data_IF_144320470198
#
_entry.id   IF_144320470198
#
_cell.length_a   1.000
_cell.length_b   1.000
_cell.length_c   1.000
_cell.angle_alpha   90.00
_cell.angle_beta   90.00
_cell.angle_gamma   90.00
#
_symmetry.space_group_name_H-M   'P 1'
#
loop_
_entity.id
_entity.type
_entity.pdbx_description
1 polymer ?
#
# COMPACT_ATOMS: atom_id res chain seq x y z
N UNK A 1 10.52 -12.67 27.95
CA UNK A 1 10.34 -11.68 26.53
C UNK A 1 9.32 -12.51 26.17
N UNK A 2 7.83 -12.12 25.94
CA UNK A 2 6.43 -12.24 25.26
C UNK A 2 6.74 -12.36 24.22
N UNK A 3 6.92 -13.18 23.24
CA UNK A 3 7.14 -13.15 22.05
C UNK A 3 5.94 -12.31 21.02
N UNK A 4 6.17 -11.29 20.47
CA UNK A 4 5.21 -10.58 20.15
C UNK A 4 4.76 -10.91 19.06
N UNK A 5 3.33 -11.67 18.87
CA UNK A 5 2.33 -12.52 17.85
C UNK A 5 2.89 -11.18 16.76
N UNK A 6 3.22 -11.52 15.48
CA UNK A 6 3.40 -10.40 14.44
C UNK A 6 2.54 -10.43 13.51
N UNK A 7 1.34 -9.67 13.33
CA UNK A 7 -0.13 -9.27 12.83
C UNK A 7 0.27 -8.62 11.90
N UNK A 8 -0.18 -8.22 10.56
CA UNK A 8 -0.59 -7.66 9.54
C UNK A 8 -1.71 -7.50 8.73
N UNK A 9 -1.94 -6.50 8.87
CA UNK A 9 -3.58 -6.46 7.79
C UNK A 9 -2.81 -5.67 6.56
N UNK A 10 -3.16 -6.26 5.03
CA UNK A 10 -2.58 -5.88 3.76
C UNK A 10 -4.08 -5.45 3.13
N UNK A 11 -4.05 -4.64 2.51
CA UNK A 11 -4.82 -4.43 1.35
C UNK A 11 -4.20 -4.56 0.14
N UNK A 12 -5.64 -5.72 -0.95
CA UNK A 12 -4.67 -5.55 -2.05
C UNK A 12 -4.04 -7.03 -2.26
N UNK A 13 -4.08 -7.85 -1.24
CA UNK A 13 -3.78 -8.92 -1.18
C UNK A 13 -3.54 -10.28 -1.89
N UNK A 14 -4.43 -10.29 -2.96
CA UNK A 14 -5.44 -10.86 -3.31
C UNK A 14 -4.03 -11.09 -5.14
N UNK A 15 -3.85 -10.03 -5.66
CA UNK A 15 -2.79 -9.82 -6.66
C UNK A 15 -1.56 -9.43 -6.49
N UNK A 16 -0.77 -9.06 -7.26
CA UNK A 16 0.66 -8.31 -7.77
C UNK A 16 1.48 -7.93 -6.47
N UNK A 17 1.35 -6.83 -6.37
CA UNK A 17 2.42 -6.45 -4.90
C UNK A 17 1.83 -6.75 -3.73
N UNK A 18 0.69 -6.61 -3.11
CA UNK A 18 -0.02 -7.36 -2.47
C UNK A 18 -0.17 -8.64 -1.84
N UNK A 19 -0.20 -9.31 -2.75
CA UNK A 19 -0.14 -10.68 -2.64
C UNK A 19 1.10 -11.33 -2.51
N UNK A 20 2.08 -10.53 -3.33
CA UNK A 20 3.80 -10.54 -2.82
C UNK A 20 3.91 -10.62 -1.75
N UNK A 21 3.86 -9.37 -1.02
CA UNK A 21 3.71 -9.05 0.68
C UNK A 21 3.04 -10.16 1.39
N UNK A 22 2.18 -10.40 1.06
CA UNK A 22 0.73 -10.85 2.23
C UNK A 22 1.97 -13.03 2.36
N UNK A 23 2.14 -13.37 0.95
CA UNK A 23 3.26 -14.30 1.00
C UNK A 23 4.59 -14.53 1.10
N UNK A 24 5.19 -13.68 1.48
CA UNK A 24 6.25 -13.30 2.17
C UNK A 24 6.05 -13.30 3.57
N UNK A 25 4.93 -12.17 4.07
CA UNK A 25 4.41 -12.31 5.16
C UNK A 25 4.40 -13.83 6.09
N UNK A 26 3.79 -14.19 5.39
CA UNK A 26 3.05 -15.64 5.55
C UNK A 26 4.21 -16.90 5.85
N UNK A 27 5.23 -16.50 4.96
CA UNK A 27 6.55 -17.16 5.15
C UNK A 27 7.45 -17.21 5.97
N UNK A 28 7.67 -15.94 6.78
CA UNK A 28 8.27 -15.18 7.26
C UNK A 28 7.06 -15.89 8.87
N UNK A 29 6.23 -16.11 9.13
CA UNK A 29 5.57 -16.74 10.28
C UNK A 29 4.49 -15.78 10.41
N UNK A 30 4.15 -14.40 9.81
CA UNK A 30 3.31 -14.08 10.45
C UNK A 30 1.91 -14.27 10.32
N UNK A 31 0.76 -13.83 11.55
CA UNK A 31 -1.06 -13.63 10.73
C UNK A 31 -1.23 -12.64 9.93
N UNK A 32 -1.85 -13.16 8.62
CA UNK A 32 -2.58 -11.94 7.94
C UNK A 32 -3.49 -11.68 7.54
N UNK A 33 -4.07 -10.22 7.62
CA UNK A 33 -5.85 -10.39 7.54
C UNK A 33 -5.50 -9.62 6.20
N UNK A 34 -5.67 -10.03 4.95
CA UNK A 34 -5.88 -9.92 3.57
C UNK A 34 -7.17 -8.80 3.41
N UNK A 35 -7.57 -7.82 2.78
CA UNK A 35 -8.35 -6.50 2.49
C UNK A 35 -8.59 -6.76 1.23
N UNK A 36 -9.56 -7.30 0.41
CA UNK A 36 -9.15 -7.29 -0.99
C UNK A 36 -10.81 -7.76 -2.05
N UNK A 37 -11.32 -7.17 -2.93
CA UNK A 37 -12.53 -7.92 -3.56
C UNK A 37 -12.20 -9.06 -4.10
N UNK A 38 -11.33 -9.95 -3.89
CA UNK A 38 -11.26 -11.32 -4.26
C UNK A 38 -10.60 -11.64 -3.26
N UNK A 39 -11.43 -12.97 -2.94
CA UNK A 39 -10.39 -14.18 -2.06
C UNK A 39 -8.70 -14.46 -2.38
N UNK A 40 -8.02 -14.48 -1.34
CA UNK A 40 -6.81 -15.21 -1.72
C UNK A 40 -6.45 -16.42 -2.62
N UNK A 41 -5.75 -16.20 -3.60
CA UNK A 41 -5.42 -17.26 -4.20
C UNK A 41 -5.01 -18.80 -3.97
N UNK A 42 -4.26 -19.03 -2.81
CA UNK A 42 -3.52 -19.76 -2.09
C UNK A 42 -4.10 -19.46 -0.53
N UNK A 43 -5.31 -20.68 -0.17
CA UNK A 43 -5.48 -20.71 0.94
C UNK A 43 -3.83 -20.39 2.17
N UNK A 44 -3.88 -20.30 3.15
CA UNK A 44 -2.66 -20.56 3.98
C UNK A 44 -3.45 -20.08 5.64
N UNK A 45 -2.94 -21.39 6.44
CA UNK A 45 -3.49 -21.38 7.89
C UNK A 45 -3.34 -20.08 8.45
N UNK A 46 -2.29 -18.75 8.13
CA UNK A 46 -2.07 -18.12 8.77
C UNK A 46 -2.49 -16.57 8.43
N UNK A 47 -3.96 -17.09 7.57
CA UNK A 47 -4.18 -16.20 6.26
C UNK A 47 -5.72 -15.53 6.38
N UNK A 48 -6.13 -15.11 6.76
CA UNK A 48 -7.63 -14.52 6.72
C UNK A 48 -7.90 -13.54 5.71
N UNK A 49 -8.54 -13.37 4.68
CA UNK A 49 -9.27 -12.57 3.95
C UNK A 49 -10.54 -12.30 4.15
N UNK A 50 -10.65 -11.13 3.77
CA UNK A 50 -11.82 -9.86 4.11
C UNK A 50 -12.12 -9.72 2.70
N UNK A 51 -13.37 -10.07 2.58
CA UNK A 51 -13.92 -9.63 1.09
C UNK A 51 -14.34 -7.97 0.83
N UNK A 52 -13.63 -6.95 0.42
CA UNK A 52 -14.22 -5.98 0.94
C UNK A 52 -13.75 -4.94 -0.49
N UNK A 53 -14.79 -3.99 -0.58
CA UNK A 53 -14.65 -2.97 -1.74
C UNK A 53 -14.12 -2.12 -0.79
N UNK A 54 -12.64 -1.75 -0.66
CA UNK A 54 -12.33 -0.85 -0.61
C UNK A 54 -12.90 1.05 -1.26
N UNK A 55 -13.76 0.90 -2.40
CA UNK A 55 -13.62 2.21 -2.45
C UNK A 55 -15.16 2.72 -1.94
N UNK A 56 -16.04 1.57 -1.10
CA UNK A 56 -17.20 1.94 -0.61
C UNK A 56 -16.73 2.14 1.01
N UNK A 57 -15.29 1.90 1.44
CA UNK A 57 -14.79 2.22 2.66
C UNK A 57 -15.11 3.85 3.45
N UNK A 58 -16.01 3.83 4.09
CA UNK A 58 -16.32 5.79 4.54
C UNK A 58 -15.92 5.11 6.34
N UNK A 59 -15.65 6.38 6.74
CA UNK A 59 -15.80 6.58 7.98
C UNK A 59 -16.71 6.28 9.25
N UNK A 60 -17.97 6.50 8.25
CA UNK A 60 -18.78 4.98 9.48
C UNK A 60 -19.12 3.87 9.02
N UNK A 61 -18.43 3.29 7.85
CA UNK A 61 -19.06 2.22 7.60
C UNK A 61 -19.05 0.97 9.00
N UNK A 62 -19.80 0.42 8.99
CA UNK A 62 -20.17 -0.50 10.30
C UNK A 62 -18.82 -1.65 10.51
N UNK A 63 -18.58 -2.06 9.16
CA UNK A 63 -17.08 -3.14 9.10
C UNK A 63 -15.99 -2.84 10.08
N UNK A 64 -15.64 -1.53 10.36
CA UNK A 64 -14.66 -0.66 10.94
C UNK A 64 -14.38 -1.26 12.14
N UNK A 65 -15.62 -0.93 12.94
CA UNK A 65 -15.79 -1.36 13.96
C UNK A 65 -14.85 -2.81 14.44
N UNK A 66 -15.67 -3.60 13.40
CA UNK A 66 -15.39 -5.52 13.56
C UNK A 66 -13.81 -5.13 13.53
N UNK A 67 -12.91 -4.88 12.51
CA UNK A 67 -12.18 -4.71 11.49
C UNK A 67 -11.31 -4.17 13.19
N UNK A 68 -11.58 -3.43 13.91
CA UNK A 68 -10.70 -3.05 14.89
C UNK A 68 -10.92 -3.79 16.06
N UNK A 69 -11.95 -4.55 16.16
CA UNK A 69 -12.39 -5.55 17.91
C UNK A 69 -11.31 -6.79 18.08
N UNK A 70 -11.29 -6.97 16.44
CA UNK A 70 -11.10 -8.42 16.19
C UNK A 70 -8.98 -8.30 15.64
N UNK A 71 -8.80 -6.87 15.39
CA UNK A 71 -7.20 -6.47 14.84
C UNK A 71 -6.47 -5.42 15.92
N UNK A 72 -5.49 -6.38 16.42
CA UNK A 72 -4.16 -5.35 17.11
C UNK A 72 -2.82 -5.75 16.24
N UNK A 73 -3.26 -4.84 14.71
CA UNK A 73 -1.74 -5.24 14.02
C UNK A 73 -0.46 -4.94 14.53
N UNK A 74 0.52 -5.59 14.44
CA UNK A 74 2.15 -4.52 14.31
C UNK A 74 2.24 -4.07 13.23
N UNK A 75 1.81 -4.47 11.62
CA UNK A 75 1.94 -3.73 10.34
C UNK A 75 0.61 -3.86 9.57
N UNK A 76 0.79 -2.53 9.58
CA UNK A 76 -0.21 -2.08 7.99
C UNK A 76 0.40 -2.09 7.34
N UNK A 77 0.00 -2.28 6.00
CA UNK A 77 0.02 -2.24 4.27
C UNK A 77 -0.72 -2.18 3.50
N UNK A 78 -0.59 -0.93 2.65
CA UNK A 78 -1.71 -0.56 2.11
C UNK A 78 -1.58 -0.41 0.73
N UNK A 79 -1.31 -1.80 -0.04
CA UNK A 79 -1.05 -2.16 -1.42
C UNK A 79 -2.22 -2.30 -2.52
N UNK A 80 -3.07 -1.81 -1.93
CA UNK A 80 -4.64 -1.82 -2.39
C UNK A 80 -4.47 -0.70 -4.16
N UNK A 81 -4.97 -1.43 -4.76
CA UNK A 81 -4.76 0.36 -6.20
C UNK A 81 -5.42 -0.22 -7.09
N UNK A 82 -5.78 0.62 -8.13
CA UNK A 82 -6.57 0.63 -9.44
C UNK A 82 -5.97 1.91 -10.25
N UNK A 83 -5.87 2.37 -11.44
CA UNK A 83 -5.24 3.51 -12.15
C UNK A 83 -6.16 2.96 -13.35
N UNK A 84 -6.37 4.48 -13.81
CA UNK A 84 -7.31 5.03 -14.94
C UNK A 84 -6.37 5.89 -15.41
N UNK A 85 -6.51 6.56 -16.99
CA UNK A 85 -5.46 7.71 -17.56
C UNK A 85 -6.70 8.07 -18.46
N UNK A 86 -5.64 9.39 -18.49
CA UNK A 86 -6.72 10.61 -19.35
C UNK A 86 -6.19 11.76 -19.56
N UNK A 87 -5.62 12.09 -20.28
CA UNK A 87 -5.47 13.62 -20.89
C UNK A 87 -5.91 14.95 -20.09
N UNK A 88 -5.55 16.38 -20.26
CA UNK A 88 -5.66 17.01 -20.44
C UNK A 88 -7.04 17.42 -20.90
N UNK A 89 -8.21 17.57 -20.45
CA UNK A 89 -9.34 17.75 -21.67
C UNK A 89 -10.13 16.61 -22.16
N UNK A 90 -9.91 15.40 -21.29
CA UNK A 90 -10.44 14.30 -21.59
C UNK A 90 -10.17 13.28 -20.36
N UNK A 91 -10.25 13.92 -19.12
CA UNK A 91 -10.40 13.04 -17.84
C UNK A 91 -11.84 12.40 -17.42
N UNK A 92 -11.71 11.34 -16.77
CA UNK A 92 -12.51 10.76 -16.53
C UNK A 92 -12.99 11.10 -14.51
N UNK A 93 -14.16 11.84 -14.27
CA UNK A 93 -13.85 12.42 -13.08
C UNK A 93 -14.34 11.18 -11.92
N UNK A 94 -15.00 10.11 -13.09
CA UNK A 94 -15.40 9.61 -11.86
C UNK A 94 -14.37 8.02 -11.54
N UNK A 95 -13.67 7.78 -12.91
CA UNK A 95 -12.59 6.76 -12.41
C UNK A 95 -11.51 7.61 -11.44
N UNK A 96 -11.44 9.41 -11.34
CA UNK A 96 -10.41 10.12 -10.39
C UNK A 96 -11.50 9.67 -9.25
N UNK A 97 -12.49 9.91 -9.19
CA UNK A 97 -12.93 9.88 -7.67
C UNK A 97 -13.10 8.56 -7.05
N UNK A 98 -12.94 7.20 -7.83
CA UNK A 98 -12.58 6.00 -7.13
C UNK A 98 -11.58 5.76 -6.83
N UNK A 99 -10.12 6.51 -8.24
CA UNK A 99 -9.11 6.25 -7.53
C UNK A 99 -8.54 6.78 -5.61
N UNK A 100 -9.28 7.91 -6.19
CA UNK A 100 -9.26 8.96 -4.50
C UNK A 100 -9.10 7.95 -3.52
N UNK A 101 -10.35 7.20 -3.49
CA UNK A 101 -11.36 6.52 -2.48
C UNK A 101 -10.54 5.13 -2.15
N UNK A 102 -10.31 4.58 -3.43
CA UNK A 102 -9.54 3.12 -3.22
C UNK A 102 -7.73 4.12 -2.22
N UNK A 103 -7.03 4.87 -2.58
CA UNK A 103 -5.83 4.92 -2.40
C UNK A 103 -5.67 5.66 -1.51
N UNK A 104 -7.25 6.72 -1.40
CA UNK A 104 -6.44 7.90 -0.05
C UNK A 104 -7.50 7.59 0.97
N UNK A 105 -8.74 7.70 0.76
CA UNK A 105 -9.70 7.21 1.49
C UNK A 105 -9.54 5.98 2.76
N UNK A 106 -9.62 5.06 1.88
CA UNK A 106 -9.37 3.94 2.46
C UNK A 106 -8.39 3.64 3.26
N UNK A 107 -7.28 4.32 3.21
CA UNK A 107 -6.24 4.03 4.07
C UNK A 107 -5.93 5.09 5.47
N UNK A 108 -6.76 6.20 4.71
CA UNK A 108 -6.66 7.49 6.00
C UNK A 108 -8.25 6.42 7.12
N UNK A 109 -8.68 5.97 6.27
CA UNK A 109 -10.06 5.45 7.70
C UNK A 109 -9.58 4.02 8.51
N UNK A 110 -8.73 3.43 7.84
CA UNK A 110 -7.84 2.23 8.19
C UNK A 110 -6.95 2.70 9.14
N UNK A 111 -5.75 4.00 8.59
CA UNK A 111 -4.93 4.30 9.68
C UNK A 111 -4.88 5.14 10.55
N UNK A 112 -6.63 5.77 10.80
CA UNK A 112 -7.18 6.52 11.81
C UNK A 112 -8.13 5.53 12.74
N UNK A 113 -8.24 3.98 12.19
CA UNK A 113 -8.55 3.08 13.50
C UNK A 113 -7.28 2.52 13.86
N UNK A 114 -6.46 1.87 13.17
CA UNK A 114 -5.43 1.19 14.02
C UNK A 114 -4.32 1.74 14.35
N UNK A 115 -3.50 2.84 13.33
CA UNK A 115 -2.53 3.68 14.00
C UNK A 115 -2.87 4.32 15.48
N UNK A 116 -4.03 4.56 16.20
CA UNK A 116 -3.69 4.84 17.63
C UNK A 116 -3.39 3.83 18.23
N UNK A 117 -3.87 2.92 17.62
CA UNK A 117 -3.54 1.10 18.98
C UNK A 117 -2.38 0.68 18.89
N UNK A 118 -1.53 0.75 17.60
CA UNK A 118 -0.37 0.65 17.74
C UNK A 118 0.75 1.53 18.71
N UNK A 119 0.11 3.17 18.33
CA UNK A 119 0.73 3.88 19.50
C UNK A 119 0.35 3.46 20.82
N UNK A 120 -0.42 3.05 21.39
CA UNK A 120 -0.95 2.67 22.34
C UNK A 120 -0.30 1.41 22.65
N UNK A 121 -0.23 0.87 21.66
CA UNK A 121 0.71 -0.84 22.12
C UNK A 121 2.59 -0.82 22.04
N UNK A 122 3.16 1.02 21.53
CA UNK A 122 4.22 1.21 21.53
C UNK A 122 4.98 0.78 20.61
N UNK A 123 4.53 -0.09 19.49
CA UNK A 123 4.87 -0.93 18.10
C UNK A 123 4.13 -0.54 17.22
N UNK A 124 4.04 -0.26 16.03
CA UNK A 124 3.80 0.09 14.99
C UNK A 124 4.51 0.07 13.74
N UNK A 125 4.23 -0.63 12.39
CA UNK A 125 4.91 -0.20 11.14
C UNK A 125 3.68 -0.41 10.29
N UNK A 126 3.73 0.81 9.60
CA UNK A 126 2.85 1.38 8.06
C UNK A 126 4.17 1.37 6.85
N UNK A 127 3.10 0.79 5.71
CA UNK A 127 3.88 0.56 4.73
C UNK A 127 2.59 1.19 4.11
N UNK A 128 2.98 2.41 2.78
CA UNK A 128 1.79 2.69 1.57
C UNK A 128 2.57 2.33 0.30
N UNK A 129 1.89 1.71 -0.39
CA UNK A 129 2.84 1.62 -1.99
C UNK A 129 2.11 2.75 -2.66
N UNK A 130 3.10 3.64 -2.93
CA UNK A 130 3.08 4.77 -3.61
C UNK A 130 3.46 4.37 -5.21
N UNK A 131 3.74 5.55 -5.79
CA UNK A 131 4.56 5.14 -7.25
C UNK A 131 5.45 6.43 -7.49
N UNK A 132 6.48 5.76 -8.71
CA UNK A 132 7.07 7.33 -8.76
C UNK A 132 6.12 8.16 -9.89
N UNK A 133 5.14 7.83 -9.90
CA UNK A 133 3.89 8.61 -10.33
C UNK A 133 3.88 9.97 -9.58
N UNK A 134 3.84 9.71 -8.67
CA UNK A 134 3.75 11.01 -7.26
C UNK A 134 4.66 12.01 -8.16
N UNK A 135 5.64 11.85 -8.74
CA UNK A 135 6.18 13.35 -9.04
C UNK A 135 5.90 13.56 -10.42
N UNK A 136 4.63 13.61 -10.82
CA UNK A 136 3.93 14.19 -12.19
C UNK A 136 4.30 12.81 -13.10
N UNK A 137 3.11 13.11 -14.15
CA UNK A 137 3.63 12.07 -15.58
C UNK A 137 2.42 12.40 -16.31
N UNK A 138 2.37 12.86 -17.58
CA UNK A 138 1.58 13.04 -18.90
C UNK A 138 0.37 11.83 -18.57
N UNK A 139 -0.65 12.34 -18.91
CA UNK A 139 -1.98 11.22 -18.78
C UNK A 139 -2.00 11.05 -17.78
N UNK A 140 -1.32 10.81 -16.88
CA UNK A 140 -2.18 10.45 -15.09
C UNK A 140 -2.34 11.28 -13.85
N UNK A 141 -2.88 12.40 -14.59
CA UNK A 141 -2.71 13.44 -13.34
C UNK A 141 -3.31 12.95 -12.14
N UNK A 142 -4.83 12.48 -11.98
CA UNK A 142 -5.09 12.21 -11.11
C UNK A 142 -4.74 10.88 -10.35
N UNK A 143 -4.10 9.77 -10.81
CA UNK A 143 -3.14 9.05 -10.43
C UNK A 143 -1.98 9.58 -9.50
N UNK A 144 -1.45 10.75 -10.18
CA UNK A 144 -0.51 10.71 -9.72
C UNK A 144 -0.70 11.63 -8.19
N UNK A 145 -1.93 12.33 -8.44
CA UNK A 145 -2.66 12.61 -7.23
C UNK A 145 -2.89 12.28 -5.91
N UNK A 146 -3.56 11.04 -6.35
CA UNK A 146 -3.56 9.91 -5.16
C UNK A 146 -2.11 9.92 -4.79
N UNK A 147 -1.27 9.40 -5.30
CA UNK A 147 0.10 9.09 -4.92
C UNK A 147 0.62 9.75 -4.47
N UNK A 148 0.66 11.17 -4.50
CA UNK A 148 1.21 11.96 -4.12
C UNK A 148 0.74 12.34 -2.47
N UNK A 149 -0.52 12.21 -2.37
CA UNK A 149 -1.12 12.32 -1.23
C UNK A 149 -0.77 11.11 0.17
N UNK A 150 -0.35 10.32 -0.95
CA UNK A 150 0.09 8.93 0.39
C UNK A 150 1.64 9.67 1.13
N UNK A 151 2.30 10.41 0.04
CA UNK A 151 3.49 11.23 0.81
C UNK A 151 3.21 11.81 1.95
N UNK A 152 2.52 12.73 1.48
CA UNK A 152 2.09 14.30 2.51
C UNK A 152 1.45 13.05 3.58
N UNK A 153 0.36 12.07 3.73
CA UNK A 153 -0.34 11.58 4.67
C UNK A 153 1.17 10.83 5.66
N UNK A 154 1.80 10.27 5.13
CA UNK A 154 3.17 9.36 5.42
C UNK A 154 3.82 10.70 6.28
N UNK A 155 4.16 11.30 5.84
CA UNK A 155 4.88 12.46 6.37
C UNK A 155 4.63 12.74 7.98
N UNK A 156 3.29 13.91 7.50
CA UNK A 156 1.94 13.96 8.79
C UNK A 156 2.05 12.67 10.07
N UNK A 157 1.39 12.08 9.51
CA UNK A 157 0.92 10.76 10.62
C UNK A 157 2.94 10.07 11.22
N UNK A 158 3.90 9.71 10.15
CA UNK A 158 5.33 9.68 10.92
C UNK A 158 5.63 10.85 12.17
N UNK A 159 4.87 12.04 11.82
CA UNK A 159 5.70 13.34 12.48
C UNK A 159 4.51 12.90 14.09
N UNK A 160 3.38 12.29 13.89
CA UNK A 160 2.38 12.65 14.96
C UNK A 160 2.59 11.17 15.73
N UNK A 161 3.35 10.16 15.29
CA UNK A 161 3.51 9.03 15.76
C UNK A 161 4.96 8.00 16.31
N UNK A 162 5.88 8.94 15.73
CA UNK A 162 7.18 8.38 16.10
C UNK A 162 7.98 8.23 17.53
N UNK A 163 7.14 8.98 18.19
CA UNK A 163 7.44 8.98 19.60
C UNK A 163 6.96 8.08 20.21
N UNK A 164 6.12 7.68 20.03
CA UNK A 164 5.12 6.17 20.36
C UNK A 164 5.34 5.31 19.36
N UNK A 165 6.92 4.53 19.26
CA UNK A 165 7.13 3.70 18.46
C UNK A 165 6.62 3.22 17.35
N UNK A 166 6.24 3.71 16.43
CA UNK A 166 5.06 3.36 15.19
C UNK A 166 5.93 4.33 14.38
N UNK A 167 6.24 3.58 12.86
CA UNK A 167 7.16 4.08 11.76
C UNK A 167 6.16 3.88 10.60
N UNK A 168 6.08 4.98 9.90
CA UNK A 168 5.27 5.33 8.67
C UNK A 168 6.43 5.57 7.70
N UNK A 169 6.09 5.32 6.03
CA UNK A 169 6.96 5.10 5.09
C UNK A 169 6.09 4.24 3.84
N UNK A 170 6.69 4.82 2.44
CA UNK A 170 6.02 4.90 1.63
C UNK A 170 6.93 3.95 0.65
N UNK A 171 6.73 3.10 -0.20
CA UNK A 171 7.49 2.67 -1.19
C UNK A 171 7.41 3.01 -2.54
N UNK A 172 7.94 3.48 -3.46
CA UNK A 172 7.42 4.65 -4.53
C UNK A 172 7.79 3.36 -5.65
N UNK A 173 7.00 1.93 -5.97
CA UNK A 173 7.80 1.41 -7.43
C UNK A 173 7.25 2.21 -8.58
N UNK A 174 8.42 1.77 -9.67
CA UNK A 174 8.44 1.83 -11.22
C UNK A 174 7.19 0.92 -11.40
N UNK A 175 7.40 0.50 -12.94
CA UNK A 175 6.42 0.08 -13.96
C UNK A 175 6.90 -1.19 -13.11
N UNK A 176 6.04 -2.23 -12.10
CA UNK A 176 6.02 -2.92 -11.62
C UNK A 176 5.31 -4.65 -12.52
N UNK A 177 5.46 -5.88 -12.81
CA UNK A 177 5.07 -7.03 -13.37
C UNK A 177 3.82 -7.33 -12.56
N UNK A 178 2.82 -6.56 -12.99
CA UNK A 178 1.71 -6.88 -12.07
C UNK A 178 0.49 -7.15 -13.19
N UNK A 179 -1.08 -7.50 -12.87
CA UNK A 179 -1.84 -7.70 -13.43
C UNK A 179 -2.38 -6.24 -13.97
N UNK A 180 -2.23 -5.24 -13.07
CA UNK A 180 -2.36 -3.62 -13.35
C UNK A 180 -1.74 -3.31 -14.81
N UNK A 181 -0.01 -3.98 -15.01
CA UNK A 181 0.26 -3.56 -16.37
C UNK A 181 -0.77 -3.57 -17.58
N UNK A 182 -1.32 -4.58 -17.59
CA UNK A 182 -2.38 -5.19 -18.62
C UNK A 182 -3.42 -3.85 -18.90
N UNK A 183 -4.04 -4.09 -17.77
CA UNK A 183 -5.18 -3.26 -17.85
C UNK A 183 -5.89 -2.84 -18.96
N UNK A 184 -6.66 -2.75 -19.62
CA UNK A 184 -7.35 -2.46 -20.61
C UNK A 184 -7.25 -0.57 -20.03
N UNK A 185 -7.99 -0.37 -19.06
CA UNK A 185 -8.07 1.55 -18.60
C UNK A 185 -6.49 1.86 -18.45
N UNK A 186 -5.16 1.61 -18.71
CA UNK A 186 -4.37 1.92 -18.78
C UNK A 186 -3.43 2.21 -20.76
N UNK A 187 -4.56 2.10 -21.27
CA UNK A 187 -4.22 1.75 -22.52
C UNK A 187 -3.94 3.22 -23.60
N UNK A 188 -4.51 3.95 -23.09
CA UNK A 188 -3.59 5.19 -23.41
C UNK A 188 -2.37 5.52 -22.94
N UNK A 189 -1.81 5.46 -21.96
CA UNK A 189 -0.61 5.40 -21.26
C UNK A 189 0.14 4.23 -21.23
N UNK A 190 0.87 3.95 -21.87
CA UNK A 190 2.01 2.58 -21.88
C UNK A 190 2.69 2.64 -21.22
N UNK A 191 3.42 1.25 -20.32
CA UNK A 191 4.39 2.29 -19.48
C UNK A 191 5.72 1.65 -20.29
N UNK A 192 6.88 2.90 -19.87
CA UNK A 192 7.98 2.20 -20.12
C UNK A 192 9.09 1.58 -19.77
N UNK A 193 9.60 0.62 -19.94
CA UNK A 193 10.36 -0.22 -19.05
C UNK A 193 11.65 0.65 -18.67
N UNK A 194 12.23 0.81 -17.20
CA UNK A 194 13.06 1.16 -16.16
C UNK A 194 14.37 1.11 -17.08
N UNK A 195 15.40 1.76 -16.46
CA UNK A 195 16.34 1.52 -17.15
C UNK A 195 17.50 0.56 -16.90
N UNK A 196 16.90 -0.14 -16.06
CA UNK A 196 17.76 -1.65 -15.42
C UNK A 196 17.24 -2.70 -16.44
N UNK A 197 16.28 -2.09 -17.61
CA UNK A 197 16.01 -3.37 -18.89
C UNK A 197 15.05 -3.93 -18.63
N UNK A 198 13.87 -4.06 -17.38
CA UNK A 198 13.12 -5.08 -17.07
C UNK A 198 12.36 -4.36 -16.19
N UNK A 199 10.94 -5.03 -16.41
CA UNK A 199 10.01 -4.25 -15.20
C UNK A 199 10.07 -4.59 -13.75
N UNK A 200 10.20 -4.28 -12.74
CA UNK A 200 10.40 -4.15 -11.33
C UNK A 200 9.38 -5.81 -10.97
N UNK A 201 9.87 -6.76 -10.53
CA UNK A 201 9.27 -7.73 -9.89
C UNK A 201 8.25 -7.66 -8.70
N UNK A 202 7.23 -8.02 -8.30
CA UNK A 202 6.78 -7.70 -7.27
C UNK A 202 7.01 -8.18 -5.80
N UNK A 203 7.98 -9.28 -6.10
CA UNK A 203 8.85 -9.82 -4.91
C UNK A 203 9.56 -8.69 -4.55
N UNK A 204 10.19 -7.93 -5.28
CA UNK A 204 11.81 -6.74 -5.21
C UNK A 204 10.73 -6.02 -4.10
N UNK A 205 9.54 -5.51 -4.70
CA UNK A 205 8.86 -4.33 -3.61
C UNK A 205 8.45 -5.19 -2.11
N UNK A 206 7.97 -6.38 -2.15
CA UNK A 206 8.18 -7.28 -1.23
C UNK A 206 9.04 -7.79 -0.26
N UNK A 207 10.17 -7.72 -0.68
CA UNK A 207 11.52 -7.53 -0.19
C UNK A 207 11.60 -6.59 0.97
N UNK A 208 11.81 -5.18 0.59
CA UNK A 208 12.00 -3.84 0.62
C UNK A 208 10.85 -3.83 2.10
N UNK A 209 9.84 -4.04 1.80
CA UNK A 209 8.25 -3.77 2.54
C UNK A 209 8.55 -5.02 4.04
N UNK A 210 9.01 -6.05 4.18
CA UNK A 210 9.86 -7.24 5.01
C UNK A 210 11.01 -6.44 5.40
N UNK A 211 11.62 -5.80 4.89
CA UNK A 211 12.67 -4.86 5.81
C UNK A 211 11.94 -3.84 6.34
N UNK A 212 11.15 -3.02 5.99
CA UNK A 212 10.79 -1.91 6.54
C UNK A 212 9.84 -2.16 7.96
N UNK A 213 8.99 -3.15 7.63
CA UNK A 213 8.48 -4.00 8.73
C UNK A 213 9.34 -4.97 9.98
N UNK A 214 10.43 -4.79 9.80
CA UNK A 214 11.31 -5.72 10.45
C UNK A 214 11.74 -4.34 11.78
N UNK A 215 12.38 -5.05 12.81
CA UNK A 215 13.08 -4.27 14.05
C UNK A 215 14.17 -3.65 13.55
N UNK A 216 14.75 -3.40 12.11
CA UNK A 216 16.25 -3.14 11.90
C UNK A 216 15.92 -1.92 10.91
N UNK A 217 14.42 -1.46 10.71
CA UNK A 217 13.84 -0.32 10.12
C UNK A 217 13.56 0.59 11.07
N UNK A 218 13.67 0.79 12.69
CA UNK A 218 13.26 1.12 13.64
C UNK A 218 13.18 2.93 13.44
N UNK A 219 14.24 3.32 12.89
CA UNK A 219 15.43 4.87 12.40
C UNK A 219 14.30 5.06 11.04
N UNK A 220 13.96 4.17 10.49
CA UNK A 220 13.04 4.88 9.38
C UNK A 220 11.69 5.21 8.94
N UNK A 221 11.33 6.45 9.07
CA UNK A 221 10.05 7.04 9.24
C UNK A 221 9.85 8.24 8.16
N UNK A 222 8.78 8.57 7.96
CA UNK A 222 8.37 9.82 7.27
C UNK A 222 8.72 9.41 5.74
N UNK A 223 9.75 8.65 5.42
CA UNK A 223 10.77 8.62 3.78
C UNK A 223 9.87 7.75 3.33
N UNK A 224 9.62 8.30 1.63
CA UNK A 224 9.71 7.66 0.54
C UNK A 224 10.17 7.03 -0.38
N UNK A 225 10.65 5.83 -0.56
CA UNK A 225 11.85 5.04 -1.03
C UNK A 225 11.38 4.54 -2.39
N UNK A 226 12.17 4.77 -3.57
CA UNK A 226 12.03 4.44 -4.62
C UNK A 226 12.88 3.08 -5.11
N UNK A 227 11.69 2.17 -5.17
CA UNK A 227 12.01 0.66 -6.10
C UNK A 227 11.71 1.26 -7.73
N UNK A 228 12.66 1.77 -8.58
CA UNK A 228 12.42 1.50 -9.87
C UNK A 228 13.62 1.64 -10.68
N UNK A 229 14.30 0.56 -10.19
CA UNK A 229 15.57 0.55 -11.57
C UNK A 229 15.77 1.52 -12.15
N UNK A 230 16.17 2.79 -11.67
CA UNK A 230 16.63 4.08 -12.19
C UNK A 230 15.83 4.70 -12.77
N UNK A 231 14.66 4.40 -12.93
CA UNK A 231 13.39 5.76 -13.54
C UNK A 231 13.36 6.94 -12.61
N UNK A 232 13.64 6.86 -11.73
CA UNK A 232 13.59 8.53 -11.26
C UNK A 232 15.19 9.03 -11.30
N UNK A 233 16.41 8.59 -12.44
CA UNK A 233 17.50 9.23 -12.13
C UNK A 233 16.71 10.01 -13.49
N UNK A 234 17.85 11.41 -13.46
CA UNK A 234 17.81 12.14 -14.82
C UNK A 234 18.44 11.51 -15.47
N UNK A 235 18.40 11.26 -16.63
CA UNK A 235 18.99 10.91 -17.67
C UNK A 235 19.53 12.06 -19.12
#
# INVERSE_FOLDING_TARGET
LTEVVRRAVVTGSSSGIGLAIAQRLLADGWQVTGLDLLPAPHPHANLTTLIIDLSTLTQGDSRLPQLASELVPTALIHAAGWMSTGPLGNLDFYAGERMWRIHVEAITALANLLVPRMMSAGYGRVVLIGSRVAAGMPGRSQYAACKAALVGLARSWAAESVTRGVTINVISPAATATPMLSDPARASAKSKLPPIGRYIEPDEVAALTMFLVSAHASAITGQEIAVCGGATLQQ
#
